data_IF_890494420841
#
_entry.id   IF_890494420841
#
_cell.length_a   1.000
_cell.length_b   1.000
_cell.length_c   1.000
_cell.angle_alpha   90.00
_cell.angle_beta   90.00
_cell.angle_gamma   90.00
#
_symmetry.space_group_name_H-M   'P 1'
#
loop_
_entity.id
_entity.type
_entity.pdbx_description
1 polymer ?
#
# COMPACT_ATOMS: atom_id res chain seq x y z
N UNK A 1 5.24 3.47 -13.72
CA UNK A 1 3.87 2.83 -13.61
C UNK A 1 3.69 2.20 -12.31
N UNK A 2 3.82 2.91 -11.30
CA UNK A 2 2.90 2.28 -9.90
C UNK A 2 1.71 1.50 -9.56
N UNK A 3 1.83 0.34 -9.76
CA UNK A 3 0.20 -0.47 -8.88
C UNK A 3 -0.28 -0.12 -7.39
N UNK A 4 -1.14 0.41 -7.31
CA UNK A 4 -2.02 0.81 -6.48
C UNK A 4 -3.53 1.06 -6.25
N UNK A 5 -4.02 0.76 -5.22
CA UNK A 5 -5.44 0.54 -4.71
C UNK A 5 -6.11 1.26 -3.58
N UNK A 6 -7.48 1.33 -3.23
CA UNK A 6 -7.86 2.07 -2.22
C UNK A 6 -9.46 1.57 -2.28
N UNK A 7 -9.32 0.34 -0.44
CA UNK A 7 -10.73 -0.39 -0.63
C UNK A 7 -10.91 0.16 0.66
N UNK A 8 -12.36 -0.03 0.68
CA UNK A 8 -13.21 -0.08 1.77
C UNK A 8 -13.63 1.49 2.54
N UNK A 9 -14.28 1.95 3.01
CA UNK A 9 -14.92 2.78 3.63
C UNK A 9 -14.17 3.79 4.09
N UNK A 10 -13.09 3.37 5.33
CA UNK A 10 -12.63 4.08 6.06
C UNK A 10 -13.13 4.88 7.59
N UNK A 11 -14.07 3.83 7.67
CA UNK A 11 -15.39 4.46 8.82
C UNK A 11 -14.23 4.51 10.21
N UNK A 12 -13.52 3.26 10.13
CA UNK A 12 -13.14 2.88 11.20
C UNK A 12 -11.39 3.43 11.50
N UNK A 13 -11.16 4.04 10.05
CA UNK A 13 -9.59 4.60 10.28
C UNK A 13 -9.05 4.10 8.56
N UNK A 14 -8.21 4.41 8.45
CA UNK A 14 -7.06 3.64 7.18
C UNK A 14 -5.97 3.55 7.84
N UNK A 15 -5.79 2.13 6.58
CA UNK A 15 -4.32 1.53 7.12
C UNK A 15 -3.61 1.37 5.54
N UNK A 16 -2.61 1.82 5.47
CA UNK A 16 -1.52 1.70 4.50
C UNK A 16 -0.67 0.54 4.39
N UNK A 17 -0.95 -0.43 3.62
CA UNK A 17 0.26 -1.55 3.87
C UNK A 17 1.21 -1.66 2.48
N UNK A 18 2.45 -1.83 3.38
CA UNK A 18 3.61 -1.88 2.38
C UNK A 18 4.09 -3.28 2.24
N UNK A 19 4.41 -3.55 1.55
CA UNK A 19 5.28 -4.83 1.27
C UNK A 19 6.87 -5.07 1.38
N UNK A 20 7.84 -5.71 1.55
CA UNK A 20 9.15 -6.00 1.86
C UNK A 20 9.67 -6.38 0.62
N UNK A 21 11.03 -6.11 0.52
CA UNK A 21 11.67 -6.52 -0.55
C UNK A 21 11.41 -8.13 -1.51
N UNK A 22 11.30 -8.13 -2.59
CA UNK A 22 11.37 -9.03 -2.90
C UNK A 22 9.49 -9.88 -3.06
N UNK A 23 8.98 -9.30 -2.58
CA UNK A 23 7.20 -9.59 -2.70
C UNK A 23 6.49 -8.99 -3.01
N UNK A 24 5.27 -8.72 -3.09
CA UNK A 24 4.14 -8.06 -3.52
C UNK A 24 2.91 -7.89 -2.91
N UNK A 25 1.83 -6.84 -3.15
CA UNK A 25 0.82 -6.27 -2.09
C UNK A 25 -0.09 -7.64 -2.25
N UNK A 26 -0.05 -8.41 -3.02
CA UNK A 26 -1.23 -9.71 -3.27
C UNK A 26 -0.92 -10.43 -2.08
N UNK A 27 0.31 -10.94 -1.44
CA UNK A 27 0.41 -11.53 -0.56
C UNK A 27 -0.61 -11.29 0.86
N UNK A 28 -0.57 -9.85 0.79
CA UNK A 28 -1.65 -9.77 2.29
C UNK A 28 -2.87 -9.50 1.83
N UNK A 29 -3.34 -10.09 1.00
CA UNK A 29 -5.50 -10.26 0.03
C UNK A 29 -5.56 -10.35 1.61
N UNK A 30 -5.58 -11.87 2.60
CA UNK A 30 -6.11 -11.79 3.73
C UNK A 30 -6.45 -10.92 4.71
N UNK A 31 -5.20 -10.33 5.06
CA UNK A 31 -5.53 -9.26 5.86
C UNK A 31 -6.23 -7.92 5.73
N UNK A 32 -6.26 -7.35 3.84
CA UNK A 32 -6.83 -6.14 3.53
C UNK A 32 -8.18 -6.59 3.60
N UNK A 33 -9.18 -8.41 2.68
CA UNK A 33 -10.35 -8.20 3.22
C UNK A 33 -10.58 -8.36 4.60
N UNK A 34 -9.66 -8.76 5.69
CA UNK A 34 -10.45 -8.75 7.01
C UNK A 34 -10.18 -7.22 7.41
N UNK A 35 -9.16 -6.57 6.98
CA UNK A 35 -9.58 -4.90 7.65
C UNK A 35 -11.16 -4.66 6.85
N UNK A 36 -11.29 -4.19 5.38
CA UNK A 36 -12.03 -3.71 5.10
C UNK A 36 -13.56 -4.89 5.48
N UNK A 37 -13.02 -5.70 5.45
CA UNK A 37 -14.78 -6.55 6.64
C UNK A 37 -15.34 -5.74 7.78
N UNK A 38 -14.13 -5.20 8.75
CA UNK A 38 -14.08 -4.20 9.54
C UNK A 38 -14.17 -2.94 9.72
N UNK A 39 -14.77 -2.42 8.53
CA UNK A 39 -14.87 -1.09 8.20
C UNK A 39 -13.84 0.06 8.35
N UNK A 40 -12.54 -0.92 8.27
CA UNK A 40 -11.28 -0.08 7.85
C UNK A 40 -11.31 0.50 5.85
N UNK A 41 -10.51 1.33 5.84
CA UNK A 41 -10.54 1.54 4.70
C UNK A 41 -8.78 1.34 4.22
N UNK A 42 -8.68 0.57 3.34
CA UNK A 42 -6.57 0.27 2.89
C UNK A 42 -6.47 0.63 1.71
N UNK A 43 -5.10 1.22 1.72
CA UNK A 43 -4.83 1.56 0.83
C UNK A 43 -3.46 0.98 0.39
N UNK A 44 -2.94 0.48 -0.80
CA UNK A 44 -2.11 -0.83 -0.77
C UNK A 44 -1.48 -0.44 -2.53
N UNK A 45 -0.04 -0.57 -2.47
CA UNK A 45 0.61 -1.30 -3.41
C UNK A 45 1.84 -1.52 -3.80
N UNK A 46 2.78 -1.63 -4.84
CA UNK A 46 3.48 -2.77 -5.34
C UNK A 46 4.98 -1.53 -5.10
N UNK A 47 5.94 -1.52 -4.37
CA UNK A 47 6.81 -1.07 -4.59
C UNK A 47 7.56 -0.97 -6.00
N UNK A 48 8.06 -0.06 -6.62
CA UNK A 48 8.62 0.20 -7.61
C UNK A 48 9.44 -0.98 -8.04
N UNK A 49 9.52 -1.33 -9.66
CA UNK A 49 10.32 -2.77 -9.80
C UNK A 49 10.04 -3.80 -9.03
N UNK A 50 8.54 -3.76 -8.15
CA UNK A 50 7.95 -4.97 -7.15
C UNK A 50 6.54 -5.55 -7.95
N UNK A 51 5.99 -6.48 -7.30
CA UNK A 51 4.79 -7.48 -8.27
C UNK A 51 4.17 -6.75 -9.57
N UNK A 52 3.13 -6.30 -9.60
CA UNK A 52 2.82 -5.31 -10.82
C UNK A 52 2.97 -4.14 -11.14
N UNK A 53 3.90 -3.11 -10.08
CA UNK A 53 4.39 -2.18 -10.68
C UNK A 53 6.01 -2.60 -11.51
N UNK A 54 6.04 -1.25 -12.59
CA UNK A 54 6.89 -1.68 -13.73
C UNK A 54 8.14 -1.00 -12.52
N UNK A 55 9.61 -0.73 -13.35
CA UNK A 55 10.64 -0.48 -13.03
C UNK A 55 11.66 -2.18 -13.01
N UNK A 56 13.04 -1.79 -12.63
CA UNK A 56 13.96 -2.74 -12.64
C UNK A 56 13.70 -3.34 -11.23
N UNK A 57 13.76 -4.80 -11.67
CA UNK A 57 13.43 -5.63 -10.45
C UNK A 57 14.15 -5.24 -9.25
N UNK A 58 13.74 -4.97 -7.95
CA UNK A 58 15.03 -4.87 -6.82
C UNK A 58 15.20 -3.20 -6.82
N UNK A 59 15.27 -2.29 -7.97
CA UNK A 59 15.62 -1.17 -7.76
C UNK A 59 14.35 0.24 -7.42
N UNK A 60 14.94 0.23 -5.73
CA UNK A 60 14.25 1.45 -5.43
C UNK A 60 14.64 2.14 -4.55
N UNK A 61 14.24 3.47 -4.09
CA UNK A 61 14.81 3.84 -3.03
C UNK A 61 13.94 4.06 -1.58
N UNK A 62 13.87 4.39 -0.54
CA UNK A 62 13.21 4.58 0.77
C UNK A 62 12.70 6.00 0.31
N UNK A 63 13.05 7.03 -0.30
CA UNK A 63 12.90 7.92 -0.56
C UNK A 63 11.71 8.07 -2.29
N UNK A 64 11.90 7.05 -2.83
CA UNK A 64 10.86 6.72 -3.47
C UNK A 64 9.65 6.29 -2.88
N UNK A 65 9.62 5.62 -2.17
CA UNK A 65 8.45 5.17 -1.29
C UNK A 65 7.77 5.83 -0.56
N UNK A 66 8.23 7.13 0.34
CA UNK A 66 7.90 7.80 0.87
C UNK A 66 7.12 8.92 -0.01
N UNK A 67 7.96 9.32 -0.81
CA UNK A 67 7.17 10.67 -1.93
C UNK A 67 5.69 9.47 -2.32
N UNK A 68 5.81 8.70 -2.53
CA UNK A 68 4.53 7.11 -3.21
C UNK A 68 3.97 7.51 -2.08
N UNK A 69 3.75 7.09 -0.76
CA UNK A 69 3.01 7.25 0.14
C UNK A 69 2.37 8.66 0.57
N UNK A 70 2.77 9.49 -0.26
CA UNK A 70 2.52 10.93 0.19
C UNK A 70 1.36 11.21 -1.05
N UNK A 71 2.16 10.68 -2.23
CA UNK A 71 1.16 10.92 -3.60
C UNK A 71 0.19 10.26 -3.14
N UNK A 72 -0.24 8.84 -2.67
CA UNK A 72 -1.31 7.92 -2.66
C UNK A 72 -2.17 8.39 -1.59
N UNK A 73 -1.77 8.88 -0.63
CA UNK A 73 -2.57 9.07 0.86
C UNK A 73 -2.94 10.35 0.61
N UNK A 74 -2.49 11.63 -0.21
CA UNK A 74 -2.67 12.80 -0.65
C UNK A 74 -4.47 13.22 -0.25
N UNK A 75 -5.37 11.94 -0.43
CA UNK A 75 -6.72 12.51 0.35
C UNK A 75 -6.86 12.13 1.44
N UNK A 76 -6.80 11.61 2.21
CA UNK A 76 -6.65 11.10 3.36
C UNK A 76 -6.19 11.69 4.58
N UNK A 77 -7.03 12.23 5.39
CA UNK A 77 -6.20 12.96 6.84
C UNK A 77 -5.14 12.01 7.80
N UNK A 78 -5.26 11.46 7.84
CA UNK A 78 -4.80 10.64 8.80
C UNK A 78 -4.89 8.67 8.46
N UNK A 79 -4.05 7.88 8.78
CA UNK A 79 -3.47 6.84 8.58
C UNK A 79 -2.52 6.21 9.60
N UNK A 80 -2.44 4.63 9.26
CA UNK A 80 -1.89 3.75 10.39
C UNK A 80 -1.20 3.26 9.10
N UNK A 81 0.46 3.38 9.07
CA UNK A 81 1.02 2.63 8.32
C UNK A 81 1.64 1.33 8.86
N UNK A 82 1.31 0.30 7.98
CA UNK A 82 1.20 -1.32 8.40
C UNK A 82 2.70 -2.05 7.37
N UNK A 83 3.82 -2.19 7.92
CA UNK A 83 5.44 -2.07 7.24
C UNK A 83 5.35 -3.88 7.78
N UNK A 84 6.50 -4.75 6.13
CA UNK A 84 6.74 -5.78 6.96
C UNK A 84 8.46 -5.83 6.10
#
# INVERSE_FOLDING_TARGET
MVYHFKKGTGNNGWVVIIHGLGEHIGRYEKLINMLVENDFGVIGFDLPGHGKSSGKRGHTSIEEVIDLIDEITKTVNSFVLFGH
#
